data_IF_878189831184
#
_entry.id   IF_878189831184
#
_cell.length_a   1.000
_cell.length_b   1.000
_cell.length_c   1.000
_cell.angle_alpha   90.00
_cell.angle_beta   90.00
_cell.angle_gamma   90.00
#
_symmetry.space_group_name_H-M   'P 1'
#
loop_
_entity.id
_entity.type
_entity.pdbx_description
1 polymer ?
#
# COMPACT_ATOMS: atom_id res chain seq x y z
N UNK A 1 24.36 -4.42 -11.80
CA UNK A 1 22.99 -4.47 -11.65
C UNK A 1 22.50 -6.38 -11.62
N UNK A 2 22.64 -6.95 -10.84
CA UNK A 2 21.86 -8.66 -11.05
C UNK A 2 20.56 -8.69 -11.44
N UNK A 3 20.31 -9.86 -12.16
CA UNK A 3 19.36 -10.28 -12.32
C UNK A 3 17.91 -10.00 -11.39
N UNK A 4 18.38 -10.30 -10.13
CA UNK A 4 17.56 -10.41 -8.79
C UNK A 4 17.06 -9.02 -8.49
N UNK A 5 17.56 -7.92 -8.61
CA UNK A 5 17.04 -6.50 -8.71
C UNK A 5 15.43 -6.29 -9.38
N UNK A 6 15.97 -6.84 -10.94
CA UNK A 6 15.10 -6.55 -12.17
C UNK A 6 13.64 -7.38 -11.22
N UNK A 7 13.87 -8.73 -11.17
CA UNK A 7 12.55 -9.82 -10.51
C UNK A 7 12.06 -8.87 -9.22
N UNK A 8 12.47 -8.54 -8.26
CA UNK A 8 12.55 -7.88 -7.00
C UNK A 8 10.85 -6.43 -7.22
N UNK A 9 11.68 -5.99 -8.32
CA UNK A 9 10.73 -4.77 -8.71
C UNK A 9 9.98 -4.65 -9.52
N UNK A 10 9.88 -6.24 -10.26
CA UNK A 10 8.70 -6.61 -11.03
C UNK A 10 7.66 -6.76 -10.18
N UNK A 11 7.99 -7.93 -9.19
CA UNK A 11 7.42 -8.52 -7.79
C UNK A 11 6.57 -7.15 -6.76
N UNK A 12 7.28 -6.80 -6.67
CA UNK A 12 6.73 -5.09 -6.14
C UNK A 12 5.83 -4.40 -6.59
N UNK A 13 6.20 -4.19 -7.98
CA UNK A 13 5.43 -3.62 -9.24
C UNK A 13 3.80 -4.53 -8.87
N UNK A 14 4.13 -5.78 -9.11
CA UNK A 14 2.93 -6.59 -9.60
C UNK A 14 2.04 -6.80 -7.88
N UNK A 15 2.89 -6.43 -7.08
CA UNK A 15 1.97 -6.53 -5.72
C UNK A 15 1.15 -4.86 -5.55
N UNK A 16 1.86 -4.09 -5.91
CA UNK A 16 1.47 -2.96 -6.00
C UNK A 16 0.33 -2.43 -7.07
N UNK A 17 0.12 -3.09 -8.27
CA UNK A 17 -1.07 -2.72 -8.78
C UNK A 17 -2.13 -3.96 -9.27
N UNK A 18 -1.85 -4.79 -8.59
CA UNK A 18 -2.82 -5.94 -8.44
C UNK A 18 -4.41 -5.57 -7.33
N UNK A 19 -4.06 -5.29 -6.22
CA UNK A 19 -5.51 -4.78 -6.29
C UNK A 19 -6.12 -4.11 -6.98
N UNK A 20 -5.71 -3.18 -7.06
CA UNK A 20 -6.08 -1.88 -7.84
C UNK A 20 -6.95 -2.64 -9.33
N UNK A 21 -6.42 -3.50 -10.03
CA UNK A 21 -6.98 -4.05 -11.22
C UNK A 21 -7.85 -5.06 -10.85
N UNK A 22 -8.07 -6.01 -9.65
CA UNK A 22 -8.97 -6.94 -8.99
C UNK A 22 -9.87 -6.01 -8.59
N UNK A 23 -9.80 -4.91 -8.02
CA UNK A 23 -10.90 -3.94 -7.98
C UNK A 23 -11.59 -3.17 -8.98
N UNK A 24 -10.81 -3.22 -10.14
CA UNK A 24 -11.34 -2.06 -11.25
C UNK A 24 -12.08 -3.61 -11.92
N UNK A 25 -11.40 -4.65 -12.24
CA UNK A 25 -12.48 -5.43 -13.13
C UNK A 25 -13.46 -6.00 -11.79
N UNK A 26 -13.89 -5.94 -10.79
CA UNK A 26 -14.59 -6.95 -10.08
C UNK A 26 -15.51 -5.49 -10.05
N UNK A 27 -15.48 -3.79 -10.31
CA UNK A 27 -16.13 -2.67 -10.64
C UNK A 27 -16.77 -3.28 -11.45
N UNK A 28 -16.06 -2.73 -12.62
CA UNK A 28 -16.98 -3.13 -13.95
C UNK A 28 -17.67 -4.27 -14.55
N UNK A 29 -17.37 -5.52 -13.46
CA UNK A 29 -18.29 -7.10 -13.83
C UNK A 29 -19.96 -6.41 -12.90
N UNK A 30 -19.88 -5.42 -11.57
CA UNK A 30 -20.84 -5.33 -10.75
C UNK A 30 -21.80 -4.18 -11.51
N UNK A 31 -21.05 -3.12 -12.10
CA UNK A 31 -21.18 -1.75 -12.77
C UNK A 31 -21.10 -1.88 -14.30
N UNK A 32 -21.87 -2.79 -15.27
CA UNK A 32 -21.40 -2.69 -16.53
C UNK A 32 -21.39 -1.34 -17.22
N UNK A 33 -20.26 -0.52 -17.84
CA UNK A 33 -21.03 0.48 -19.14
C UNK A 33 -20.93 0.26 -19.87
N UNK A 34 -22.30 0.13 -20.29
CA UNK A 34 -23.21 -0.54 -21.48
C UNK A 34 -22.41 0.59 -22.28
N UNK A 35 -22.46 1.53 -22.44
CA UNK A 35 -22.12 2.91 -24.08
C UNK A 35 -20.83 2.63 -23.56
N UNK A 36 -19.87 2.20 -22.99
CA UNK A 36 -18.40 2.29 -23.36
C UNK A 36 -17.64 1.40 -22.13
N UNK A 37 -16.39 0.79 -23.07
CA UNK A 37 -15.59 -0.21 -22.84
C UNK A 37 -14.14 0.63 -22.56
N UNK A 38 -13.62 1.04 -21.19
CA UNK A 38 -12.36 1.48 -21.29
C UNK A 38 -10.91 0.69 -21.86
N UNK A 39 -10.27 2.20 -22.87
CA UNK A 39 -8.76 1.63 -23.28
C UNK A 39 -8.09 0.93 -22.37
N UNK A 40 -6.83 0.23 -22.89
CA UNK A 40 -5.74 -0.24 -21.97
C UNK A 40 -5.04 0.47 -21.15
N UNK A 41 -5.02 1.81 -21.86
CA UNK A 41 -4.25 2.63 -21.13
C UNK A 41 -5.15 3.25 -19.87
N UNK A 42 -6.78 3.29 -20.31
CA UNK A 42 -7.49 3.67 -19.11
C UNK A 42 -7.76 2.25 -17.96
N UNK A 43 -7.36 1.15 -18.27
CA UNK A 43 -7.80 0.70 -17.06
C UNK A 43 -6.30 0.61 -16.74
N UNK A 44 -4.87 0.38 -17.26
CA UNK A 44 -3.89 0.91 -15.98
C UNK A 44 -4.16 2.00 -15.60
N UNK A 45 -4.29 2.81 -15.56
CA UNK A 45 -4.50 4.48 -15.20
C UNK A 45 -5.34 4.26 -13.96
N UNK A 46 -6.93 2.97 -13.77
CA UNK A 46 -7.66 2.70 -13.01
C UNK A 46 -7.19 1.82 -11.57
N UNK A 47 -6.37 0.64 -12.67
CA UNK A 47 -5.62 0.02 -12.01
C UNK A 47 -4.89 0.42 -10.46
N UNK A 48 -3.66 1.41 -11.12
CA UNK A 48 -3.26 2.20 -10.68
C UNK A 48 -3.38 2.99 -9.23
N UNK A 49 -4.21 4.23 -9.88
CA UNK A 49 -5.42 4.73 -8.62
C UNK A 49 -6.28 3.63 -7.79
N UNK A 50 -6.95 3.11 -8.10
CA UNK A 50 -7.77 2.06 -7.28
C UNK A 50 -6.89 1.85 -6.05
N UNK A 51 -5.69 1.00 -6.78
CA UNK A 51 -4.44 0.37 -5.95
C UNK A 51 -3.70 1.44 -4.83
N UNK A 52 -3.56 2.54 -5.28
CA UNK A 52 -2.98 3.33 -4.58
C UNK A 52 -4.17 3.88 -3.21
N UNK A 53 -5.28 4.07 -3.54
CA UNK A 53 -6.36 4.14 -2.73
C UNK A 53 -6.47 3.09 -2.02
N UNK A 54 -6.40 1.38 -1.66
CA UNK A 54 -6.73 0.21 -1.23
C UNK A 54 -5.68 -0.05 -0.70
N UNK A 55 -3.74 0.86 -0.76
CA UNK A 55 -2.72 0.33 -0.06
C UNK A 55 -2.58 1.79 0.51
N UNK A 56 -3.48 3.03 0.67
CA UNK A 56 -3.07 4.02 1.07
C UNK A 56 -4.52 4.06 2.39
N UNK A 57 -5.54 3.20 2.36
CA UNK A 57 -6.55 2.55 3.45
C UNK A 57 -5.66 1.74 3.99
N UNK A 58 -5.12 0.85 3.73
CA UNK A 58 -4.60 -0.45 4.55
C UNK A 58 -3.44 0.26 5.22
N UNK A 59 -2.79 1.29 4.77
CA UNK A 59 -1.82 1.78 5.68
C UNK A 59 -2.38 2.75 6.60
N UNK A 60 -3.48 3.22 6.50
CA UNK A 60 -4.28 3.95 7.26
C UNK A 60 -4.43 3.81 8.31
N UNK A 61 -5.53 2.89 7.97
CA UNK A 61 -5.79 1.54 9.12
C UNK A 61 -4.82 0.95 9.61
N UNK A 62 -3.74 0.53 9.16
CA UNK A 62 -2.37 -0.09 10.06
C UNK A 62 -2.01 1.19 10.82
N UNK A 63 -1.57 2.20 10.52
CA UNK A 63 -0.84 3.63 11.19
C UNK A 63 -2.24 3.54 12.54
N UNK A 64 -3.55 3.84 12.02
CA UNK A 64 -4.57 4.03 13.52
C UNK A 64 -4.86 2.81 14.16
N UNK A 65 -4.42 2.01 13.98
CA UNK A 65 -4.54 0.67 14.81
C UNK A 65 -3.21 0.39 15.72
N UNK A 66 -1.78 0.69 15.26
CA UNK A 66 -0.38 0.98 16.10
C UNK A 66 -0.39 2.10 16.73
N UNK A 67 -1.34 3.36 17.02
CA UNK A 67 -1.44 4.42 17.46
C UNK A 67 -2.39 3.79 18.63
N UNK A 68 -3.50 3.14 18.26
CA UNK A 68 -4.12 3.14 18.87
C UNK A 68 -3.94 1.76 20.14
N UNK A 69 -2.98 0.77 19.79
CA UNK A 69 -3.07 -0.10 20.50
C UNK A 69 -1.51 0.84 21.68
N UNK A 70 -1.06 1.33 20.82
CA UNK A 70 0.42 2.01 22.02
C UNK A 70 -0.45 2.64 22.92
N UNK A 71 -1.31 4.10 22.55
CA UNK A 71 -2.07 4.04 23.67
C UNK A 71 -3.49 3.65 24.65
N UNK A 72 -3.60 2.31 24.23
CA UNK A 72 -4.47 1.95 25.51
C UNK A 72 -3.57 0.75 26.03
N UNK A 73 -2.29 -0.05 26.01
CA UNK A 73 -1.16 -0.43 26.31
C UNK A 73 0.15 0.22 27.37
N UNK A 74 0.28 1.53 25.99
CA UNK A 74 1.83 1.70 26.92
C UNK A 74 3.10 1.60 26.70
N UNK A 75 2.41 0.28 25.66
CA UNK A 75 4.01 -0.27 25.13
C UNK A 75 4.10 0.08 23.53
N UNK A 76 5.51 0.39 23.07
CA UNK A 76 6.05 0.71 21.66
C UNK A 76 6.16 -0.58 21.07
N UNK A 77 5.37 -0.78 19.97
CA UNK A 77 5.51 -1.78 19.14
C UNK A 77 7.02 -1.59 18.23
N UNK A 78 7.98 -2.62 17.39
CA UNK A 78 9.16 -1.95 16.59
C UNK A 78 8.74 -3.25 15.91
N UNK A 79 9.98 -2.76 14.54
CA UNK A 79 10.19 -3.50 13.57
C UNK A 79 10.89 -5.03 13.86
N UNK A 80 11.48 -4.89 14.81
CA UNK A 80 12.05 -6.23 15.29
C UNK A 80 11.34 -7.44 15.64
N UNK A 81 10.25 -6.76 16.35
CA UNK A 81 8.58 -7.75 17.06
C UNK A 81 8.16 -8.48 15.78
N UNK A 82 8.35 -8.02 14.70
CA UNK A 82 7.63 -8.59 13.14
C UNK A 82 8.65 -9.38 12.66
N UNK A 83 9.69 -8.35 11.98
CA UNK A 83 10.91 -8.96 11.23
C UNK A 83 11.94 -9.63 11.60
N UNK A 84 12.08 -9.30 12.77
CA UNK A 84 13.59 -9.54 13.12
C UNK A 84 14.83 -9.21 12.87
N UNK A 85 16.05 -9.33 13.56
CA UNK A 85 17.15 -8.43 13.15
C UNK A 85 17.92 -9.83 11.86
N UNK A 86 18.33 -9.12 10.17
CA UNK A 86 19.35 -7.80 10.55
C UNK A 86 18.71 -6.58 9.61
N UNK A 87 17.70 -6.33 9.86
CA UNK A 87 16.72 -5.52 9.16
C UNK A 87 17.02 -3.57 9.33
N UNK A 88 17.89 -2.86 8.57
CA UNK A 88 18.25 -1.47 9.08
C UNK A 88 17.41 -0.92 9.83
N UNK A 89 16.04 -1.31 10.12
CA UNK A 89 15.08 -0.32 10.56
C UNK A 89 14.88 -1.06 11.78
N UNK A 90 15.16 -2.20 12.08
CA UNK A 90 14.88 -2.93 13.46
C UNK A 90 14.23 -2.51 14.60
N UNK A 91 15.28 -0.92 14.86
CA UNK A 91 14.92 -0.63 16.02
C UNK A 91 14.20 0.72 15.77
N UNK A 92 12.91 1.00 14.64
CA UNK A 92 12.03 2.01 14.47
C UNK A 92 11.06 1.13 15.19
N UNK A 93 10.40 2.49 16.19
CA UNK A 93 8.75 1.81 16.57
C UNK A 93 7.76 2.64 15.29
N UNK A 94 6.95 1.05 15.55
CA UNK A 94 6.30 0.86 14.02
C UNK A 94 5.50 1.87 14.04
N UNK A 95 4.70 2.46 14.85
CA UNK A 95 3.44 3.83 14.77
C UNK A 95 4.29 4.56 14.63
N UNK A 96 5.55 5.19 14.45
CA UNK A 96 5.90 6.42 14.11
C UNK A 96 6.36 6.12 12.27
N UNK A 97 7.02 5.02 12.46
CA UNK A 97 7.17 4.50 10.70
C UNK A 97 6.00 4.80 9.93
N UNK A 98 4.80 3.80 10.35
CA UNK A 98 3.80 4.29 10.10
C UNK A 98 2.95 5.32 9.62
N UNK A 99 2.98 6.16 10.73
CA UNK A 99 2.86 7.69 10.10
C UNK A 99 3.50 8.50 9.68
N UNK A 100 4.99 8.43 9.19
CA UNK A 100 5.56 8.92 8.24
C UNK A 100 5.39 8.22 6.82
N UNK A 101 5.07 6.98 6.75
CA UNK A 101 4.57 6.37 5.65
C UNK A 101 3.27 7.26 5.05
N UNK A 102 2.34 7.34 5.92
CA UNK A 102 1.23 7.90 5.56
C UNK A 102 1.05 9.27 5.48
N UNK A 103 1.75 10.00 6.56
CA UNK A 103 2.01 11.40 5.78
C UNK A 103 2.64 11.18 4.68
N UNK A 104 4.04 11.16 4.42
CA UNK A 104 4.40 11.00 3.25
C UNK A 104 3.03 10.36 1.53
N UNK A 105 2.78 9.51 2.39
CA UNK A 105 1.25 8.74 1.28
C UNK A 105 0.30 9.98 0.94
N UNK A 106 -0.12 10.88 2.05
CA UNK A 106 -1.24 12.20 2.16
C UNK A 106 -0.40 12.69 1.43
N UNK A 107 0.69 13.69 1.45
CA UNK A 107 1.37 14.70 0.57
C UNK A 107 1.41 14.28 -0.71
N UNK A 108 1.66 13.43 -0.97
CA UNK A 108 2.21 12.93 -2.67
C UNK A 108 0.48 13.34 -3.19
N UNK A 109 -0.44 12.60 -2.86
CA UNK A 109 -2.02 12.56 -3.23
C UNK A 109 -2.65 13.78 -3.06
N UNK A 110 -1.71 14.98 -2.42
CA UNK A 110 -2.41 16.46 -1.85
C UNK A 110 -1.55 17.10 -3.51
N UNK A 111 -0.25 16.96 -3.93
CA UNK A 111 0.29 17.41 -5.03
C UNK A 111 -0.04 17.08 -6.49
#
# INVERSE_FOLDING_TARGET
MSLSFNLESIILLLFFIAPGFLFTRTYTAYRPRYYRTPDAFEQAVLAVVGSAIIHGTILTGIALGLTAFWLVRGEMLYVWDIVGPPMPFYRYPLPVLAFIILWQFLTWASA
#
